data_IF_366069697928
#
_entry.id   IF_366069697928
#
_cell.length_a   1.000
_cell.length_b   1.000
_cell.length_c   1.000
_cell.angle_alpha   90.00
_cell.angle_beta   90.00
_cell.angle_gamma   90.00
#
_symmetry.space_group_name_H-M   'P 1'
#
loop_
_entity.id
_entity.type
_entity.pdbx_description
1 polymer ?
#
# COMPACT_ATOMS: atom_id res chain seq x y z
N UNK A 1 -27.82 11.25 9.15
CA UNK A 1 -29.43 11.64 9.16
C UNK A 1 -29.89 10.32 9.12
N UNK A 2 -30.47 9.60 10.41
CA UNK A 2 -30.38 8.23 10.08
C UNK A 2 -31.57 8.23 9.01
N UNK A 3 -31.75 7.40 8.46
CA UNK A 3 -32.57 6.31 7.25
C UNK A 3 -33.99 6.19 8.49
N UNK A 4 -34.90 6.10 8.60
CA UNK A 4 -35.78 5.36 9.21
C UNK A 4 -36.19 4.31 8.67
N UNK A 5 -35.78 3.24 8.78
CA UNK A 5 -35.88 2.07 8.14
C UNK A 5 -37.31 1.49 8.40
N UNK A 6 -38.25 1.91 7.49
CA UNK A 6 -39.74 1.41 7.47
C UNK A 6 -40.36 0.38 7.52
N UNK A 7 -39.78 -0.89 6.72
CA UNK A 7 -39.89 -2.14 6.27
C UNK A 7 -38.74 -2.56 6.77
N UNK A 8 -39.53 -4.13 7.76
CA UNK A 8 -38.29 -5.53 7.64
C UNK A 8 -37.67 -6.01 6.06
N UNK A 9 -38.10 -5.19 4.96
CA UNK A 9 -37.25 -5.58 3.89
C UNK A 9 -35.99 -4.71 3.99
N UNK A 10 -36.38 -3.27 4.02
CA UNK A 10 -35.44 -2.41 4.31
C UNK A 10 -34.14 -2.49 5.50
N UNK A 11 -34.78 -3.09 6.37
CA UNK A 11 -33.86 -3.90 7.53
C UNK A 11 -33.03 -4.76 7.13
N UNK A 12 -33.84 -5.66 6.37
CA UNK A 12 -32.95 -7.07 5.82
C UNK A 12 -31.42 -6.87 4.78
N UNK A 13 -31.92 -5.78 3.82
CA UNK A 13 -31.14 -5.16 2.66
C UNK A 13 -29.79 -4.07 3.75
N UNK A 14 -29.90 -3.64 4.69
CA UNK A 14 -29.32 -2.55 4.99
C UNK A 14 -28.66 -3.55 6.04
N UNK A 15 -28.90 -4.81 6.28
CA UNK A 15 -28.03 -6.05 7.07
C UNK A 15 -27.29 -6.66 6.05
N UNK A 16 -27.82 -6.60 4.88
CA UNK A 16 -27.16 -7.64 4.02
C UNK A 16 -25.79 -7.30 3.49
N UNK A 17 -25.78 -5.91 3.58
CA UNK A 17 -24.57 -5.23 3.20
C UNK A 17 -23.22 -5.09 3.68
N UNK A 18 -22.74 -6.39 4.10
CA UNK A 18 -21.32 -6.61 4.86
C UNK A 18 -20.14 -5.91 4.48
N UNK A 19 -19.94 -5.45 3.42
CA UNK A 19 -19.01 -4.38 3.11
C UNK A 19 -18.37 -3.50 4.12
N UNK A 20 -18.87 -2.82 5.33
CA UNK A 20 -18.62 -2.10 6.04
C UNK A 20 -17.75 -2.59 6.88
N UNK A 21 -18.26 -4.35 7.76
CA UNK A 21 -17.92 -5.06 8.47
C UNK A 21 -16.98 -5.74 7.85
N UNK A 22 -16.49 -5.78 6.49
CA UNK A 22 -14.83 -6.54 5.90
C UNK A 22 -14.21 -5.15 5.87
N UNK A 23 -14.36 -4.06 5.22
CA UNK A 23 -13.60 -3.14 5.57
C UNK A 23 -13.51 -2.77 6.98
N UNK A 24 -14.07 -2.71 8.11
CA UNK A 24 -13.73 -2.60 9.57
C UNK A 24 -12.65 -3.77 9.97
N UNK A 25 -12.77 -5.31 9.23
CA UNK A 25 -11.87 -5.83 9.91
C UNK A 25 -10.51 -6.12 9.10
N UNK A 26 -10.83 -5.48 7.84
CA UNK A 26 -9.72 -5.27 7.18
C UNK A 26 -8.25 -4.38 7.64
N UNK A 27 -9.32 -3.04 8.40
CA UNK A 27 -8.38 -1.91 8.90
C UNK A 27 -7.93 -2.42 10.51
N UNK A 28 -8.00 -3.50 11.09
CA UNK A 28 -7.99 -4.17 12.32
C UNK A 28 -6.79 -4.95 12.03
N UNK A 29 -6.73 -5.91 10.83
CA UNK A 29 -5.77 -6.91 10.93
C UNK A 29 -4.77 -6.58 9.75
N UNK A 30 -4.90 -5.62 9.10
CA UNK A 30 -3.83 -4.75 7.98
C UNK A 30 -3.26 -3.59 9.06
N UNK A 31 -3.93 -2.91 10.28
CA UNK A 31 -2.89 -2.07 11.36
C UNK A 31 -2.28 -3.24 11.58
N UNK A 32 -2.50 -4.08 12.41
CA UNK A 32 -1.55 -4.76 13.19
C UNK A 32 -0.18 -5.59 12.81
N UNK A 33 -1.11 -5.99 11.15
CA UNK A 33 0.30 -6.33 10.72
C UNK A 33 0.95 -5.07 9.88
N UNK A 34 0.98 -3.74 9.62
CA UNK A 34 1.54 -2.85 9.24
C UNK A 34 2.07 -2.93 10.38
N UNK A 35 2.43 -2.96 11.47
CA UNK A 35 3.20 -2.60 12.56
C UNK A 35 4.62 -2.87 12.42
N UNK A 36 4.50 -4.22 11.50
CA UNK A 36 5.59 -5.50 12.04
C UNK A 36 6.25 -5.05 10.34
N UNK A 37 5.77 -4.82 9.72
CA UNK A 37 6.05 -4.47 8.10
C UNK A 37 6.56 -3.29 7.96
N UNK A 38 6.14 -2.10 7.86
CA UNK A 38 6.68 -0.92 8.83
C UNK A 38 8.15 -0.64 9.65
N UNK A 39 8.02 -1.56 10.91
CA UNK A 39 8.99 -1.62 11.52
C UNK A 39 9.75 -2.47 11.09
N UNK A 40 9.69 -3.54 10.35
CA UNK A 40 11.13 -4.15 9.77
C UNK A 40 11.08 -3.63 8.87
N UNK A 41 10.76 -3.13 8.26
CA UNK A 41 11.28 -2.16 7.06
C UNK A 41 12.10 -1.04 7.18
N UNK A 42 11.88 0.22 8.82
CA UNK A 42 12.72 1.27 9.05
C UNK A 42 14.25 0.48 9.67
N UNK A 43 13.79 -1.04 10.22
CA UNK A 43 14.96 -1.39 10.46
C UNK A 43 15.58 -1.95 9.55
N UNK A 44 15.56 -2.64 8.36
CA UNK A 44 16.38 -2.98 7.53
C UNK A 44 16.90 -2.30 7.05
N UNK A 45 16.19 -1.09 6.52
CA UNK A 45 16.24 0.26 5.49
C UNK A 45 17.35 1.01 6.27
N UNK A 46 17.05 1.09 7.76
CA UNK A 46 17.96 2.26 8.14
C UNK A 46 18.97 2.29 9.24
N UNK A 47 18.78 0.72 10.02
CA UNK A 47 19.16 0.98 11.24
C UNK A 47 20.08 -0.64 11.09
N UNK A 48 19.93 -1.61 10.52
CA UNK A 48 20.73 -2.66 9.77
C UNK A 48 21.57 -2.79 8.76
N UNK A 49 21.97 -1.67 8.46
CA UNK A 49 23.00 -1.10 7.05
C UNK A 49 23.71 0.13 7.79
N UNK A 50 24.82 0.11 7.41
CA UNK A 50 26.07 1.35 7.47
C UNK A 50 25.55 2.42 6.02
N UNK A 51 25.07 3.67 6.38
CA UNK A 51 24.73 4.45 5.40
C UNK A 51 26.06 4.94 4.53
N UNK A 52 27.66 4.72 4.94
CA UNK A 52 28.71 4.57 4.38
C UNK A 52 28.21 3.49 3.36
N UNK A 53 28.27 2.00 3.37
CA UNK A 53 28.52 1.02 2.73
C UNK A 53 27.24 0.99 1.56
N UNK A 54 26.29 2.35 1.45
CA UNK A 54 24.97 1.42 0.00
C UNK A 54 25.98 2.30 -0.85
N UNK A 55 25.97 1.66 -1.61
CA UNK A 55 26.76 1.52 -3.12
C UNK A 55 25.49 0.91 -4.15
N UNK A 56 25.86 0.69 -5.32
CA UNK A 56 24.98 0.38 -6.32
C UNK A 56 24.94 -1.49 -6.22
N UNK A 57 25.89 -1.94 -6.11
CA UNK A 57 25.84 -3.40 -5.60
C UNK A 57 25.21 -3.54 -4.71
N UNK A 58 25.12 -3.15 -3.38
CA UNK A 58 23.98 -3.48 -2.24
C UNK A 58 22.54 -3.21 -2.93
N UNK A 59 22.06 -1.88 -3.84
CA UNK A 59 20.78 -2.06 -4.59
C UNK A 59 20.74 -3.43 -5.25
N UNK A 60 21.57 -3.70 -6.26
CA UNK A 60 21.37 -4.79 -7.36
C UNK A 60 21.12 -6.00 -6.77
N UNK A 61 21.96 -6.28 -5.30
CA UNK A 61 22.05 -7.54 -4.78
C UNK A 61 20.57 -7.70 -3.83
N UNK A 62 19.43 -6.31 -3.68
CA UNK A 62 18.89 -6.71 -2.23
C UNK A 62 17.36 -6.29 -3.50
N UNK A 63 17.56 -6.00 -4.73
CA UNK A 63 16.32 -5.75 -5.79
C UNK A 63 16.66 -7.37 -6.34
N UNK A 64 17.73 -8.52 -6.25
CA UNK A 64 17.91 -9.24 -7.10
C UNK A 64 17.34 -10.60 -5.62
N UNK A 65 16.83 -10.25 -4.67
CA UNK A 65 16.30 -11.19 -4.27
C UNK A 65 14.70 -11.34 -3.74
N UNK A 66 13.76 -12.44 -4.34
CA UNK A 66 12.11 -12.52 -3.82
C UNK A 66 11.67 -12.15 -3.08
N UNK A 67 12.68 -12.29 -2.09
CA UNK A 67 12.07 -12.62 -0.48
C UNK A 67 11.72 -10.74 -0.23
N UNK A 68 12.78 -10.48 -0.51
CA UNK A 68 11.96 -8.74 -0.61
C UNK A 68 11.40 -8.33 -1.45
N UNK A 69 11.38 -8.60 -2.45
CA UNK A 69 10.58 -8.11 -3.48
C UNK A 69 8.75 -8.11 -2.69
N UNK A 70 8.64 -9.43 -2.27
CA UNK A 70 7.48 -9.90 -1.89
C UNK A 70 7.32 -8.98 -0.50
N UNK A 71 8.04 -8.84 -0.26
CA UNK A 71 7.69 -7.79 1.47
C UNK A 71 7.12 -7.07 1.41
N UNK A 72 8.07 -5.88 -0.04
CA UNK A 72 7.87 -4.28 -0.36
C UNK A 72 6.31 -4.53 -0.84
N UNK A 73 6.29 -5.30 -2.19
CA UNK A 73 4.75 -5.45 -2.46
C UNK A 73 3.84 -5.57 -1.33
N UNK A 74 3.94 -6.57 -0.67
CA UNK A 74 2.81 -6.29 0.89
C UNK A 74 2.83 -5.06 1.48
N UNK A 75 3.88 -4.46 2.32
CA UNK A 75 3.96 -3.03 2.45
C UNK A 75 3.17 -2.73 1.34
N UNK A 76 3.82 -2.29 0.81
CA UNK A 76 3.24 -1.19 -0.58
C UNK A 76 1.38 -1.41 -0.38
N UNK A 77 0.67 -2.66 -0.81
CA UNK A 77 -0.10 -2.85 -1.03
C UNK A 77 -1.38 -2.33 0.23
N UNK A 78 -0.43 -3.06 1.57
CA UNK A 78 -1.24 -3.22 2.34
C UNK A 78 -1.20 -1.33 3.09
N UNK A 79 -0.17 -0.95 3.20
CA UNK A 79 -0.27 0.53 3.27
C UNK A 79 -0.78 1.84 2.37
N UNK A 80 -1.19 1.33 1.40
CA UNK A 80 -1.55 2.00 0.15
C UNK A 80 -3.03 1.90 1.07
N UNK A 81 -3.72 0.57 0.39
CA UNK A 81 -4.65 0.40 1.05
C UNK A 81 -5.49 0.85 2.56
N UNK A 82 -5.14 0.38 3.14
CA UNK A 82 -4.83 0.98 5.15
C UNK A 82 -5.02 2.19 5.48
N UNK A 83 -3.80 3.26 4.33
CA UNK A 83 -3.88 4.43 4.33
C UNK A 83 -5.10 5.43 3.83
N UNK A 84 -5.60 4.94 2.49
CA UNK A 84 -6.90 5.33 1.49
C UNK A 84 -7.81 5.01 2.32
N UNK A 85 -8.32 3.89 2.30
CA UNK A 85 -9.56 3.45 3.84
C UNK A 85 -9.39 4.85 4.76
N UNK A 86 -8.77 5.00 5.53
CA UNK A 86 -8.14 5.85 6.72
C UNK A 86 -8.42 7.58 5.89
N UNK A 87 -8.07 7.59 5.27
CA UNK A 87 -8.12 9.25 4.81
C UNK A 87 -9.81 9.07 3.93
N UNK A 88 -10.61 7.97 3.79
CA UNK A 88 -11.91 8.64 3.54
C UNK A 88 -13.10 8.62 4.19
N UNK A 89 -12.48 7.84 5.74
CA UNK A 89 -13.26 8.80 6.86
C UNK A 89 -13.08 10.02 6.97
N UNK A 90 -11.53 10.22 6.94
CA UNK A 90 -11.08 11.35 7.48
C UNK A 90 -12.27 12.36 6.20
N UNK A 91 -11.99 12.46 5.12
CA UNK A 91 -12.64 13.24 4.18
C UNK A 91 -13.86 13.41 4.54
N UNK A 92 -14.58 11.66 4.42
CA UNK A 92 -16.33 11.85 5.29
C UNK A 92 -16.15 12.90 6.14
N UNK A 93 -15.61 13.07 7.12
CA UNK A 93 -15.98 13.65 8.88
C UNK A 93 -15.55 15.06 8.63
N UNK A 94 -14.50 16.01 8.10
CA UNK A 94 -13.76 17.31 7.33
C UNK A 94 -14.83 17.37 6.60
N UNK A 95 -14.96 16.99 5.33
CA UNK A 95 -15.50 17.89 4.16
C UNK A 95 -16.95 17.75 4.19
N UNK A 96 -17.90 18.56 4.44
CA UNK A 96 -19.45 18.59 4.75
C UNK A 96 -20.20 18.97 3.15
N UNK A 97 -19.55 19.52 2.54
CA UNK A 97 -20.09 20.06 0.88
C UNK A 97 -19.44 18.65 -0.18
N UNK A 98 -20.74 18.28 -0.50
CA UNK A 98 -21.21 16.70 -1.09
C UNK A 98 -19.92 16.79 -2.28
N UNK A 99 -20.08 17.98 -3.47
CA UNK A 99 -19.55 18.54 -4.47
C UNK A 99 -18.28 18.41 -4.20
N UNK A 100 -17.70 18.97 -3.42
CA UNK A 100 -16.46 19.37 -3.08
C UNK A 100 -15.69 17.86 -2.08
N UNK A 101 -16.31 17.24 -1.60
CA UNK A 101 -15.94 15.73 -1.42
C UNK A 101 -15.74 15.00 -2.04
N UNK A 102 -16.75 14.62 -3.25
CA UNK A 102 -16.88 14.00 -4.40
C UNK A 102 -15.51 14.24 -4.94
N UNK A 103 -15.20 15.57 -5.55
CA UNK A 103 -13.77 15.97 -6.76
C UNK A 103 -12.67 15.71 -5.28
N UNK A 104 -12.14 16.20 -4.30
CA UNK A 104 -11.31 15.57 -3.30
C UNK A 104 -10.88 14.04 -3.07
N UNK A 105 -12.03 13.12 -3.32
CA UNK A 105 -11.99 11.95 -2.86
C UNK A 105 -11.40 11.11 -4.32
N UNK A 106 -11.99 11.89 -5.65
CA UNK A 106 -11.75 11.24 -6.71
C UNK A 106 -10.59 11.66 -7.16
N UNK A 107 -9.59 12.93 -7.20
CA UNK A 107 -8.19 12.67 -7.06
C UNK A 107 -7.83 12.35 -6.17
N UNK A 108 -7.92 12.22 -4.75
CA UNK A 108 -7.21 11.89 -3.97
C UNK A 108 -7.08 9.81 -4.24
N UNK A 109 -7.81 8.99 -4.76
CA UNK A 109 -7.59 8.24 -4.94
C UNK A 109 -7.21 7.67 -6.51
N UNK A 110 -7.49 8.83 -7.27
CA UNK A 110 -6.39 8.43 -8.75
C UNK A 110 -5.15 8.70 -8.47
N UNK A 111 -4.63 9.88 -7.55
CA UNK A 111 -3.36 9.91 -7.10
C UNK A 111 -2.49 8.52 -6.21
N UNK A 112 -3.55 8.08 -5.22
CA UNK A 112 -3.10 6.54 -4.78
C UNK A 112 -3.05 5.73 -5.94
N UNK A 113 -3.66 5.46 -6.72
CA UNK A 113 -3.53 4.56 -7.51
C UNK A 113 -2.50 4.92 -8.53
N UNK A 114 -2.45 5.80 -8.92
CA UNK A 114 -1.01 6.48 -9.96
C UNK A 114 0.47 5.91 -9.10
N UNK A 115 0.21 6.29 -7.60
CA UNK A 115 1.46 5.66 -6.86
C UNK A 115 1.90 4.36 -7.21
N UNK A 116 0.72 4.02 -6.42
CA UNK A 116 0.51 2.29 -6.42
C UNK A 116 0.73 1.74 -7.76
N UNK A 117 0.64 1.96 -9.04
CA UNK A 117 0.97 1.54 -10.17
C UNK A 117 2.16 1.37 -10.00
N UNK A 118 2.99 3.13 -10.24
CA UNK A 118 4.50 3.44 -10.29
C UNK A 118 5.26 2.61 -9.19
N UNK A 119 4.62 2.48 -8.19
CA UNK A 119 5.68 1.59 -7.01
C UNK A 119 5.43 0.13 -7.60
N UNK A 120 4.60 -0.46 -8.09
CA UNK A 120 4.72 -1.60 -8.07
C UNK A 120 5.25 -1.94 -9.78
N UNK A 121 5.45 -1.22 -10.98
CA UNK A 121 6.15 -1.48 -12.02
C UNK A 121 7.39 -0.86 -11.27
N UNK A 122 7.57 0.14 -10.55
CA UNK A 122 9.01 -0.07 -10.12
C UNK A 122 10.01 -1.47 -8.92
N UNK A 123 8.74 -1.93 -8.16
CA UNK A 123 9.67 -3.03 -7.80
C UNK A 123 9.70 -4.56 -8.90
N UNK A 124 9.08 -4.30 -10.15
CA UNK A 124 8.96 -5.65 -10.93
C UNK A 124 10.33 -5.20 -12.09
N UNK A 125 10.59 -3.94 -12.23
CA UNK A 125 11.39 -2.90 -13.30
C UNK A 125 12.83 -3.97 -13.78
N UNK A 126 12.92 -4.13 -12.73
CA UNK A 126 14.64 -4.64 -12.26
C UNK A 126 14.59 -6.37 -12.48
N UNK A 127 14.44 -7.00 -13.49
CA UNK A 127 14.61 -8.24 -13.95
C UNK A 127 15.72 -8.91 -13.30
N UNK A 128 15.76 -10.83 -13.18
CA UNK A 128 16.84 -11.06 -12.33
C UNK A 128 17.85 -11.15 -13.42
N UNK A 129 17.51 -11.27 -14.94
CA UNK A 129 18.30 -11.43 -16.08
C UNK A 129 19.34 -10.31 -16.73
N UNK A 130 18.78 -9.35 -16.76
CA UNK A 130 19.43 -7.60 -16.71
C UNK A 130 20.48 -7.83 -15.32
N UNK A 131 20.43 -8.08 -14.59
CA UNK A 131 21.36 -7.47 -13.33
C UNK A 131 22.65 -8.70 -13.37
N UNK A 132 22.24 -10.34 -13.63
CA UNK A 132 23.16 -11.21 -14.04
C UNK A 132 24.22 -10.88 -14.77
N UNK A 133 23.40 -10.27 -16.00
CA UNK A 133 24.48 -9.95 -17.30
C UNK A 133 25.32 -8.38 -17.09
N UNK A 134 24.78 -7.74 -16.25
CA UNK A 134 25.95 -6.80 -15.79
C UNK A 134 26.67 -7.12 -14.64
N UNK A 135 26.75 -8.10 -13.99
CA UNK A 135 28.11 -8.67 -13.12
C UNK A 135 28.43 -8.78 -13.54
N UNK A 136 27.92 -10.24 -14.68
CA UNK A 136 29.47 -10.64 -15.78
C UNK A 136 30.15 -9.41 -16.67
N UNK A 137 29.67 -8.51 -16.95
CA UNK A 137 30.12 -7.76 -18.19
C UNK A 137 30.92 -6.70 -17.24
N UNK A 138 31.19 -6.51 -15.44
CA UNK A 138 31.96 -5.90 -14.86
C UNK A 138 32.90 -6.60 -14.50
N UNK A 139 32.57 -8.30 -14.08
CA UNK A 139 33.68 -9.19 -14.01
C UNK A 139 34.58 -9.33 -15.12
N UNK A 140 34.26 -9.09 -16.40
CA UNK A 140 34.99 -9.61 -17.22
C UNK A 140 35.89 -8.22 -17.93
N UNK A 141 36.67 -7.31 -17.00
CA UNK A 141 37.19 -6.67 -16.99
C UNK A 141 38.19 -7.07 -15.79
#
# INVERSE_FOLDING_TARGET
MATRVRTLNDAKAAASNNFELYWWVFMRVSGLLLVFLVLGHIYMQNIAINSAEIDYDYVVRRFSNPTWKIYDIFLLGLTMLHGANGLRYVLDDYIKNLSTRFWVKTILFTLIAAIFVVGSITLWSFSFQEMGDVVRSVQSH
#
